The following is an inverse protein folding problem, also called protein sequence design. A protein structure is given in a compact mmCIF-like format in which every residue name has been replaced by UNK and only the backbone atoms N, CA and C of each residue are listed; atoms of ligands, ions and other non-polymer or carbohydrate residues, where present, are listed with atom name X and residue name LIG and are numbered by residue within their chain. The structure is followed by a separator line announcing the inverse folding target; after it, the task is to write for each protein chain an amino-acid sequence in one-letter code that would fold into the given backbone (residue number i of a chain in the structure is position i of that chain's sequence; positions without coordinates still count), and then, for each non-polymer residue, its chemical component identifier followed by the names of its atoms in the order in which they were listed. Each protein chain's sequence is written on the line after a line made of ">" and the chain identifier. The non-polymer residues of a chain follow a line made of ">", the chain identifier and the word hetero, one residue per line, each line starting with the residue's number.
data_IF_011753885036
#
_entry.id   IF_011753885036
#
_cell.length_a   1.000
_cell.length_b   1.000
_cell.length_c   1.000
_cell.angle_alpha   90.00
_cell.angle_beta   90.00
_cell.angle_gamma   90.00
#
_symmetry.space_group_name_H-M   'P 1'
#
loop_
_entity.id
_entity.type
_entity.pdbx_description
1 polymer ?
#
# COMPACT_ATOMS: atom_id res chain seq x y z
N UNK A 1 28.12 16.65 -2.24
CA UNK A 1 28.75 15.56 -0.99
C UNK A 1 26.49 14.70 -1.49
N UNK A 2 26.99 13.96 -1.80
CA UNK A 2 26.06 13.07 -2.35
C UNK A 2 25.28 12.61 -0.68
N UNK A 3 23.79 13.18 -1.02
CA UNK A 3 22.64 13.00 0.19
C UNK A 3 22.73 10.96 -0.32
N UNK A 4 23.17 10.13 0.96
CA UNK A 4 23.05 8.92 0.81
C UNK A 4 21.47 8.52 1.44
N UNK A 5 20.60 8.55 0.50
CA UNK A 5 18.92 8.71 0.85
C UNK A 5 18.87 6.99 0.94
N UNK A 6 19.67 6.25 1.65
CA UNK A 6 19.46 4.70 1.38
C UNK A 6 19.83 4.04 3.16
N UNK A 7 19.51 4.91 3.70
CA UNK A 7 19.38 4.16 5.09
C UNK A 7 18.15 3.44 5.12
N UNK A 8 18.19 2.31 4.53
CA UNK A 8 17.11 0.92 4.57
C UNK A 8 16.04 1.12 5.97
N UNK A 9 15.52 1.75 5.39
CA UNK A 9 14.01 1.59 6.56
C UNK A 9 14.03 0.23 6.38
N UNK A 10 14.21 -0.63 7.65
CA UNK A 10 14.12 -1.73 8.38
C UNK A 10 12.32 -2.47 7.51
N UNK A 11 12.10 -3.30 6.96
CA UNK A 11 10.38 -3.68 6.79
C UNK A 11 9.61 -4.44 8.13
N UNK A 12 10.32 -4.77 9.30
CA UNK A 12 10.19 -4.02 10.95
C UNK A 12 10.43 -2.75 11.60
N UNK A 13 10.43 -1.63 10.44
CA UNK A 13 9.89 -0.51 10.92
C UNK A 13 8.64 -0.18 10.21
N UNK A 14 8.67 -0.27 8.66
CA UNK A 14 7.24 0.02 8.51
C UNK A 14 6.47 -0.72 8.99
N UNK A 15 6.41 -2.02 9.14
CA UNK A 15 5.76 -3.12 9.80
C UNK A 15 5.04 -2.60 11.67
N UNK A 16 6.19 -2.05 12.23
CA UNK A 16 6.14 -1.49 13.37
C UNK A 16 4.83 0.20 13.53
N UNK A 17 5.54 0.62 12.88
CA UNK A 17 4.61 2.09 12.22
C UNK A 17 3.34 1.64 11.55
N UNK A 18 3.25 1.07 10.55
CA UNK A 18 1.86 0.99 10.06
C UNK A 18 0.76 -0.03 11.07
N UNK A 19 1.26 -0.63 11.60
CA UNK A 19 0.45 -1.79 12.97
C UNK A 19 -0.30 -0.69 14.09
N UNK A 20 0.76 -0.01 14.48
CA UNK A 20 0.34 1.02 15.52
C UNK A 20 -1.07 2.09 15.17
N UNK A 21 -1.02 2.59 13.38
CA UNK A 21 -2.20 3.52 13.03
C UNK A 21 -2.95 2.71 12.70
N UNK A 22 -2.80 1.50 11.81
CA UNK A 22 -4.05 0.31 11.35
C UNK A 22 -4.74 0.35 12.68
N UNK A 23 -4.13 -0.46 13.64
CA UNK A 23 -4.57 -1.11 14.47
C UNK A 23 -5.75 0.37 15.45
N UNK A 24 -5.27 1.32 15.74
CA UNK A 24 -5.56 2.61 16.30
C UNK A 24 -6.86 2.91 15.91
N UNK A 25 -7.14 2.79 14.08
CA UNK A 25 -7.94 3.35 13.89
C UNK A 25 -8.91 2.83 13.27
N UNK A 26 -9.11 0.86 12.98
CA UNK A 26 -10.10 0.23 12.93
C UNK A 26 -10.09 -0.29 14.36
N UNK A 27 -9.80 -0.32 15.52
CA UNK A 27 -10.17 -0.54 16.49
C UNK A 27 -11.05 0.54 17.64
N UNK A 28 -11.27 1.36 17.50
CA UNK A 28 -12.17 2.37 17.68
C UNK A 28 -13.73 1.89 17.83
N UNK A 29 -14.67 2.22 18.72
CA UNK A 29 -15.82 1.81 18.62
C UNK A 29 -16.42 2.58 17.05
N UNK A 30 -15.77 2.31 16.47
CA UNK A 30 -15.77 2.96 14.87
C UNK A 30 -17.63 2.58 14.16
N UNK A 31 -18.10 3.82 14.58
CA UNK A 31 -19.82 3.64 14.05
C UNK A 31 -20.24 3.47 14.10
N UNK A 32 -21.77 3.44 14.85
CA UNK A 32 -23.09 2.82 15.35
C UNK A 32 -23.56 1.82 13.96
N UNK A 33 -22.58 2.36 12.66
CA UNK A 33 -23.71 1.70 11.79
C UNK A 33 -22.09 1.14 10.40
N UNK A 34 -20.93 0.82 10.99
CA UNK A 34 -19.73 0.55 10.41
C UNK A 34 -19.85 1.36 9.14
N UNK A 35 -18.10 1.22 8.40
CA UNK A 35 -17.87 2.12 7.07
C UNK A 35 -16.35 1.31 6.48
N UNK A 36 -16.30 2.08 5.61
CA UNK A 36 -15.31 1.90 4.73
C UNK A 36 -14.01 3.05 5.39
N UNK A 37 -12.53 2.47 5.63
CA UNK A 37 -12.14 3.36 5.58
C UNK A 37 -10.90 3.15 4.62
N UNK A 38 -10.20 4.59 3.93
CA UNK A 38 -9.34 4.30 3.04
C UNK A 38 -7.86 4.84 3.61
N UNK A 39 -6.96 3.78 3.49
CA UNK A 39 -5.68 4.23 4.12
C UNK A 39 -4.66 4.43 2.42
N UNK A 40 -3.94 5.81 2.41
CA UNK A 40 -3.19 6.12 1.17
C UNK A 40 -2.18 6.46 2.03
N UNK A 41 -0.85 5.51 1.19
CA UNK A 41 0.11 5.55 1.68
C UNK A 41 1.22 5.13 0.28
N UNK A 42 2.26 4.52 0.60
CA UNK A 42 2.83 4.31 -0.08
C UNK A 42 3.11 2.53 -0.80
N UNK A 43 3.69 1.82 -1.89
CA UNK A 43 3.28 0.71 -1.80
C UNK A 43 3.90 -0.58 -0.81
N UNK A 44 4.57 -0.22 0.31
CA UNK A 44 5.30 -0.84 1.60
C UNK A 44 3.72 -0.68 2.25
N UNK A 45 2.71 0.15 2.51
CA UNK A 45 1.84 0.33 3.15
C UNK A 45 0.78 -0.66 2.70
N UNK A 46 0.67 -1.01 1.31
CA UNK A 46 -0.05 -1.87 0.77
C UNK A 46 0.02 -3.19 1.56
N UNK A 47 1.20 -3.87 1.52
CA UNK A 47 1.74 -5.03 2.12
C UNK A 47 1.92 -5.13 3.30
N UNK A 48 2.07 -4.14 4.01
CA UNK A 48 2.25 -4.45 5.72
C UNK A 48 1.19 -4.64 6.32
N UNK A 49 -0.01 -3.31 5.90
CA UNK A 49 -1.36 -2.86 6.73
C UNK A 49 -2.02 -4.11 6.10
N UNK A 50 -1.89 -4.65 4.98
CA UNK A 50 -3.21 -6.13 4.38
C UNK A 50 -2.54 -7.28 4.71
N UNK A 51 -1.32 -7.39 5.19
CA UNK A 51 -0.85 -8.57 6.00
C UNK A 51 -1.03 -8.56 7.42
N UNK A 52 -1.30 -7.14 8.43
CA UNK A 52 -1.26 -7.26 9.96
C UNK A 52 -2.85 -7.38 9.66
N UNK A 53 -3.70 -6.78 8.75
CA UNK A 53 -5.31 -6.85 8.84
C UNK A 53 -5.97 -8.63 8.91
N UNK A 54 -5.57 -9.13 7.84
CA UNK A 54 -5.74 -10.51 7.34
C UNK A 54 -4.64 -11.57 8.62
N UNK A 55 -4.31 -11.13 9.45
CA UNK A 55 -2.98 -11.83 10.10
C UNK A 55 -1.93 -12.67 10.07
N UNK A 56 -1.71 -12.19 8.72
CA UNK A 56 -0.42 -12.58 7.86
C UNK A 56 1.00 -12.08 9.21
N UNK A 57 1.83 -12.65 9.12
CA UNK A 57 3.10 -12.28 10.12
C UNK A 57 3.72 -11.20 9.15
N UNK A 58 5.02 -10.78 9.17
CA UNK A 58 5.34 -9.17 8.52
C UNK A 58 6.64 -10.77 7.47
N UNK A 59 6.79 -10.02 6.50
CA UNK A 59 7.33 -10.42 5.15
C UNK A 59 9.20 -10.11 5.85
N UNK A 60 9.92 -11.00 5.00
CA UNK A 60 11.11 -10.56 5.05
C UNK A 60 11.67 -9.54 3.79
N UNK A 61 12.78 -8.63 4.11
CA UNK A 61 12.81 -7.40 3.22
C UNK A 61 13.23 -7.66 1.94
N UNK A 62 13.49 -8.92 1.43
CA UNK A 62 14.04 -9.32 0.22
C UNK A 62 12.42 -9.33 -0.51
N UNK A 63 11.52 -9.93 0.07
CA UNK A 63 10.20 -10.74 -0.29
C UNK A 63 9.41 -9.10 -0.55
N UNK A 64 9.67 -8.60 0.41
CA UNK A 64 8.90 -7.22 0.42
C UNK A 64 9.19 -6.26 -0.56
N UNK A 65 10.41 -6.07 -0.85
CA UNK A 65 11.15 -5.17 -2.02
C UNK A 65 10.63 -5.80 -3.50
N UNK A 66 10.83 -7.41 -3.75
CA UNK A 66 10.28 -7.81 -5.13
C UNK A 66 8.87 -7.59 -4.71
N UNK A 67 8.12 -7.67 -4.04
CA UNK A 67 6.81 -7.44 -4.05
C UNK A 67 6.08 -6.05 -4.61
N UNK A 68 7.10 -5.22 -3.69
CA UNK A 68 6.30 -3.39 -3.92
C UNK A 68 7.07 -2.89 -5.47
N UNK A 69 7.95 -3.38 -5.74
CA UNK A 69 8.38 -3.18 -7.44
C UNK A 69 7.42 -3.83 -8.61
N UNK A 70 6.39 -4.47 -7.72
CA UNK A 70 5.31 -5.13 -9.01
C UNK A 70 4.01 -4.21 -8.53
N UNK A 71 4.04 -2.88 -7.55
CA UNK A 71 2.45 -2.42 -7.75
C UNK A 71 2.98 -0.95 -7.85
N UNK A 72 2.14 -0.57 -9.27
CA UNK A 72 1.95 0.76 -10.03
C UNK A 72 1.35 1.50 -9.24
N UNK A 73 1.48 2.93 -9.29
CA UNK A 73 0.99 3.52 -8.70
C UNK A 73 -0.83 3.62 -9.18
N UNK A 74 -1.25 4.21 -7.52
CA UNK A 74 -2.45 4.25 -7.64
C UNK A 74 -3.11 2.78 -7.22
N UNK A 75 -2.48 2.05 -6.90
CA UNK A 75 -2.45 0.36 -7.18
C UNK A 75 -3.57 0.56 -5.78
N UNK A 76 -4.85 -0.19 -5.32
CA UNK A 76 -5.54 -0.34 -4.59
C UNK A 76 -5.53 -1.57 -4.06
N UNK A 77 -5.15 -1.74 -2.39
CA UNK A 77 -5.98 -3.46 -2.14
C UNK A 77 -7.18 -3.09 -1.45
N UNK A 78 -7.94 -4.27 -1.46
CA UNK A 78 -9.36 -4.47 -0.42
C UNK A 78 -9.52 -5.46 0.39
N UNK A 79 -9.91 -4.81 1.50
CA UNK A 79 -9.64 -5.99 2.42
C UNK A 79 -11.33 -5.20 3.69
N UNK A 80 -11.90 -7.09 3.71
CA UNK A 80 -13.55 -6.24 4.32
C UNK A 80 -12.96 -7.52 5.55
N UNK A 81 -13.96 -7.09 6.27
CA UNK A 81 -14.23 -8.12 7.52
C UNK A 81 -15.34 -8.79 7.51
N UNK A 82 -15.47 -10.36 7.30
CA UNK A 82 -16.75 -11.16 7.60
C UNK A 82 -17.96 -10.64 8.73
N UNK A 83 -19.04 -11.47 9.36
CA UNK A 83 -20.02 -11.49 9.96
C UNK A 83 -18.97 -12.20 11.66
N UNK A 84 -17.68 -12.51 11.54
CA UNK A 84 -17.37 -13.52 12.51
C UNK A 84 -16.01 -12.73 12.95
N UNK A 85 -15.77 -11.59 12.53
CA UNK A 85 -14.64 -10.48 12.39
C UNK A 85 -13.66 -11.04 11.80
N UNK A 86 -13.23 -11.64 10.75
CA UNK A 86 -12.19 -11.73 10.38
C UNK A 86 -11.93 -11.29 8.95
N UNK A 87 -11.01 -10.41 8.86
CA UNK A 87 -10.62 -9.66 7.20
C UNK A 87 -10.05 -10.80 6.82
N UNK A 88 -10.02 -10.55 5.15
CA UNK A 88 -10.00 -11.44 4.18
C UNK A 88 -9.68 -10.56 2.80
N UNK A 89 -8.69 -10.32 1.93
CA UNK A 89 -8.43 -9.60 1.13
C UNK A 89 -9.64 -10.21 -0.13
N UNK A 90 -10.30 -8.96 -0.73
CA UNK A 90 -11.07 -9.37 -1.71
C UNK A 90 -10.96 -8.25 -3.09
N UNK A 91 -11.73 -8.55 -3.98
CA UNK A 91 -11.64 -7.49 -5.23
C UNK A 91 -12.29 -6.14 -4.92
N UNK A 92 -11.10 -5.29 -5.48
CA UNK A 92 -11.74 -4.24 -5.48
C UNK A 92 -13.00 -3.83 -5.82
N UNK A 93 -14.19 -2.58 -5.59
CA UNK A 93 -15.19 -2.74 -6.24
C UNK A 93 -15.04 -2.18 -8.03
N UNK A 94 -13.95 -1.45 -8.34
CA UNK A 94 -13.29 -0.74 -9.22
C UNK A 94 -12.42 -1.38 -10.05
N UNK A 95 -12.59 -1.26 -11.54
CA UNK A 95 -11.50 -1.84 -12.30
C UNK A 95 -9.77 -0.71 -12.38
N UNK A 96 -8.76 -1.77 -12.27
CA UNK A 96 -7.59 -1.12 -12.29
C UNK A 96 -7.30 -0.03 -13.41
N UNK A 97 -6.26 1.13 -12.66
CA UNK A 97 -5.80 2.04 -13.79
C UNK A 97 -5.07 2.12 -14.68
N UNK A 98 -4.73 1.70 -15.62
CA UNK A 98 -3.78 1.77 -16.26
C UNK A 98 -3.76 2.66 -17.31
N UNK A 99 -2.30 3.02 -17.78
CA UNK A 99 -1.84 4.37 -18.86
C UNK A 99 -0.34 3.80 -19.42
N UNK A 100 0.04 3.81 -20.78
CA UNK A 100 0.97 4.26 -21.13
C UNK A 100 2.34 5.51 -20.38
N UNK A 101 3.36 4.77 -20.92
CA UNK A 101 4.30 6.27 -20.73
C UNK A 101 4.21 6.93 -21.56
N UNK A 102 3.88 8.43 -21.20
CA UNK A 102 3.98 9.47 -21.98
C UNK A 102 5.47 10.50 -21.72
N UNK A 103 5.79 10.08 -22.64
CA UNK A 103 7.41 10.42 -23.19
C UNK A 103 7.39 12.07 -23.75
N UNK A 104 8.22 12.82 -23.20
CA UNK A 104 8.62 14.13 -23.32
C UNK A 104 8.65 14.35 -24.68
N UNK A 105 7.83 15.48 -24.80
CA UNK A 105 8.19 15.44 -26.81
C UNK A 105 8.95 17.07 -26.63
N UNK A 106 10.26 16.74 -27.00
CA UNK A 106 11.37 17.28 -27.63
C UNK A 106 10.91 18.61 -29.10
N UNK A 107 10.36 19.49 -28.84
CA UNK A 107 10.00 20.67 -29.88
C UNK A 107 10.76 21.00 -30.94
N UNK A 108 11.99 21.25 -30.27
CA UNK A 108 13.07 21.73 -31.03
C UNK A 108 13.43 20.59 -32.57
N UNK A 109 12.53 19.34 -32.51
CA UNK A 109 12.74 18.19 -33.36
C UNK A 109 11.95 18.92 -35.12
N UNK A 110 11.03 19.56 -34.76
CA UNK A 110 10.72 20.72 -35.75
C UNK A 110 10.84 21.64 -36.50
N UNK A 111 12.23 22.26 -36.14
CA UNK A 111 12.59 23.13 -36.14
C UNK A 111 14.17 23.27 -37.10
N UNK A 112 13.94 21.82 -37.53
CA UNK A 112 15.34 21.54 -38.75
C UNK A 112 14.65 21.39 -39.94
#
# INVERSE_FOLDING_TARGET
>A
AEMDDDTFIDSSYHSKRNKRQARSRLNPPAQPQGGTVLLVGHGATLDTCTRELVGGAPRAEREMLAMIKKIPYCSVAFAAQDTKGRWSLQKPPFLPATHSANNQFDWNVLSS
#
